data_IF_285030163766
#
_entry.id   IF_285030163766
#
_cell.length_a   1.000
_cell.length_b   1.000
_cell.length_c   1.000
_cell.angle_alpha   90.00
_cell.angle_beta   90.00
_cell.angle_gamma   90.00
#
_symmetry.space_group_name_H-M   'P 1'
#
loop_
_entity.id
_entity.type
_entity.pdbx_description
1 polymer ?
#
# COMPACT_ATOMS: atom_id res chain seq x y z
N UNK A 1 14.98 -1.65 -1.56
CA UNK A 1 13.43 -1.66 -1.89
C UNK A 1 12.92 -3.39 -2.35
N UNK A 2 14.08 -3.98 -1.99
CA UNK A 2 13.75 -5.61 -2.69
C UNK A 2 12.96 -6.10 -1.20
N UNK A 3 13.45 -5.37 0.17
CA UNK A 3 12.47 -5.92 1.36
C UNK A 3 11.06 -5.50 1.30
N UNK A 4 10.82 -4.15 0.57
CA UNK A 4 9.45 -3.82 0.79
C UNK A 4 8.79 -4.70 -0.11
N UNK A 5 9.27 -4.71 -1.61
CA UNK A 5 8.42 -5.91 -2.56
C UNK A 5 7.84 -7.14 -1.70
N UNK A 6 9.20 -7.34 -0.97
CA UNK A 6 8.74 -9.04 -0.21
C UNK A 6 7.82 -8.70 0.92
N UNK A 7 7.97 -7.51 1.78
CA UNK A 7 6.50 -7.43 2.93
C UNK A 7 5.29 -7.39 2.35
N UNK A 8 5.60 -6.53 1.24
CA UNK A 8 4.25 -6.01 0.29
C UNK A 8 3.81 -7.71 -0.52
N UNK A 9 4.18 -8.52 -0.91
CA UNK A 9 3.94 -9.55 -1.17
C UNK A 9 3.82 -11.17 -0.11
N UNK A 10 4.16 -11.26 1.26
CA UNK A 10 4.11 -11.47 2.16
C UNK A 10 2.55 -11.40 3.13
N UNK A 11 2.08 -9.89 3.06
CA UNK A 11 1.21 -9.35 3.85
C UNK A 11 0.40 -9.69 2.86
N UNK A 12 0.26 -9.52 1.50
CA UNK A 12 -0.38 -10.39 0.26
C UNK A 12 -0.89 -11.72 0.17
N UNK A 13 -0.28 -12.56 0.90
CA UNK A 13 -0.43 -13.99 0.45
C UNK A 13 -0.51 -14.30 2.02
N UNK A 14 -0.40 -13.48 2.61
CA UNK A 14 -1.06 -14.02 4.34
C UNK A 14 -2.39 -13.71 4.47
N UNK A 15 -2.80 -12.43 3.80
CA UNK A 15 -4.25 -12.27 3.40
C UNK A 15 -5.17 -12.96 2.66
N UNK A 16 -4.41 -13.14 1.31
CA UNK A 16 -5.23 -14.77 0.82
C UNK A 16 -5.69 -16.02 1.56
N UNK A 17 -4.51 -16.04 2.06
CA UNK A 17 -4.79 -17.16 2.86
C UNK A 17 -5.54 -17.36 3.64
N UNK A 18 -5.43 -16.40 4.80
CA UNK A 18 -6.84 -16.18 5.42
C UNK A 18 -8.34 -16.25 4.73
N UNK A 19 -8.15 -15.16 4.00
CA UNK A 19 -9.82 -15.47 2.83
C UNK A 19 -10.27 -16.75 2.30
N UNK A 20 -9.02 -17.59 1.86
CA UNK A 20 -9.01 -18.55 1.48
C UNK A 20 -9.89 -19.56 2.66
N UNK A 21 -9.47 -19.60 4.08
CA UNK A 21 -9.56 -20.36 4.92
C UNK A 21 -10.98 -19.46 5.35
N UNK A 22 -11.75 -18.76 5.38
CA UNK A 22 -12.84 -18.05 5.46
C UNK A 22 -13.78 -18.87 4.80
N UNK A 23 -13.14 -18.84 3.41
CA UNK A 23 -14.71 -19.26 2.21
C UNK A 23 -15.50 -18.42 1.60
N UNK A 24 -16.78 -18.63 1.72
CA UNK A 24 -18.26 -18.21 1.30
C UNK A 24 -18.25 -17.62 2.96
N UNK A 25 -17.64 -17.80 3.92
CA UNK A 25 -18.00 -16.86 5.28
C UNK A 25 -17.40 -15.68 5.14
N UNK A 26 -16.46 -15.11 4.44
CA UNK A 26 -15.46 -14.43 4.13
C UNK A 26 -16.71 -12.43 4.51
N UNK A 27 -16.18 -11.73 5.42
CA UNK A 27 -17.30 -10.62 5.67
C UNK A 27 -17.11 -10.18 4.48
N UNK A 28 -17.78 -8.98 4.18
CA UNK A 28 -17.84 -7.53 2.87
C UNK A 28 -16.77 -6.81 3.44
N UNK A 29 -16.36 -7.00 4.61
CA UNK A 29 -15.09 -5.91 5.20
C UNK A 29 -13.93 -6.18 4.78
N UNK A 30 -13.45 -7.57 4.54
CA UNK A 30 -12.01 -8.54 4.37
C UNK A 30 -12.38 -8.04 2.86
N UNK A 31 -13.24 -8.30 2.18
CA UNK A 31 -13.24 -7.76 0.27
C UNK A 31 -12.48 -6.24 -0.09
N UNK A 32 -13.10 -5.82 1.08
CA UNK A 32 -13.05 -4.14 0.64
C UNK A 32 -11.40 -3.86 1.23
N UNK A 33 -11.07 -4.33 2.69
CA UNK A 33 -9.65 -4.52 3.05
C UNK A 33 -9.18 -4.83 1.93
N UNK A 34 -8.68 -6.23 1.24
CA UNK A 34 -8.12 -7.02 0.19
C UNK A 34 -8.04 -5.70 -0.87
N UNK A 35 -8.81 -5.30 -1.49
CA UNK A 35 -9.17 -3.76 -2.80
C UNK A 35 -8.07 -3.20 -1.97
N UNK A 36 -8.27 -2.40 -1.06
CA UNK A 36 -7.67 -1.52 -0.63
C UNK A 36 -6.04 -1.53 -0.74
N UNK A 37 -5.75 -3.02 -0.15
CA UNK A 37 -4.46 -3.28 -0.08
C UNK A 37 -4.24 -3.62 -1.26
N UNK A 38 -4.61 -4.02 -1.97
CA UNK A 38 -3.87 -4.04 -3.89
C UNK A 38 -4.21 -2.61 -4.37
N UNK A 39 -5.16 -1.37 -4.14
CA UNK A 39 -4.90 -0.09 -4.78
C UNK A 39 -3.39 0.51 -3.69
N UNK A 40 -3.20 0.27 -2.59
CA UNK A 40 -1.60 0.54 -2.05
C UNK A 40 -0.17 -0.06 -2.67
N UNK A 41 -0.85 -1.07 -3.01
CA UNK A 41 0.51 -2.07 -3.66
C UNK A 41 0.52 -1.11 -5.03
N UNK A 42 -0.54 -1.07 -5.54
CA UNK A 42 -0.02 -0.36 -7.48
C UNK A 42 0.37 0.94 -6.92
N UNK A 43 0.33 1.65 -6.28
CA UNK A 43 0.76 3.43 -5.43
C UNK A 43 2.29 2.83 -5.20
N UNK A 44 2.28 1.91 -4.45
CA UNK A 44 4.10 1.51 -4.27
C UNK A 44 4.59 1.45 -5.68
N UNK A 45 4.39 0.24 -6.34
CA UNK A 45 4.65 -0.02 -7.51
C UNK A 45 4.92 1.29 -8.45
N UNK A 46 4.30 2.51 -8.53
CA UNK A 46 4.10 3.34 -9.18
C UNK A 46 5.37 4.50 -9.05
N UNK A 47 5.24 4.27 -7.38
CA UNK A 47 5.93 5.03 -6.72
C UNK A 47 7.68 4.79 -7.13
N UNK A 48 7.22 2.84 -6.91
CA UNK A 48 9.06 2.22 -7.78
C UNK A 48 9.58 2.68 -8.96
N UNK A 49 8.49 2.80 -9.99
CA UNK A 49 8.91 3.01 -11.44
C UNK A 49 8.90 4.41 -11.93
N UNK A 50 8.13 4.75 -10.98
CA UNK A 50 9.03 6.44 -11.60
C UNK A 50 9.74 7.25 -10.51
N UNK A 51 9.30 7.76 -9.73
CA UNK A 51 10.34 8.66 -8.90
C UNK A 51 11.54 8.21 -8.28
N UNK A 52 11.96 6.75 -8.46
CA UNK A 52 12.67 5.89 -7.81
C UNK A 52 13.86 6.33 -8.56
N UNK A 53 13.64 5.82 -9.97
CA UNK A 53 14.36 5.81 -11.15
C UNK A 53 14.69 7.17 -11.68
N UNK A 54 14.09 8.37 -11.49
CA UNK A 54 14.33 9.61 -11.42
C UNK A 54 15.20 9.96 -10.64
N UNK A 55 15.02 9.98 -9.46
CA UNK A 55 15.93 10.29 -8.16
C UNK A 55 16.96 9.40 -7.93
N UNK A 56 17.42 7.87 -8.85
CA UNK A 56 18.56 7.35 -9.03
C UNK A 56 19.40 8.03 -10.39
N UNK A 57 18.98 8.11 -11.37
CA UNK A 57 19.27 9.14 -12.15
C UNK A 57 19.81 10.66 -11.81
N UNK A 58 18.82 11.47 -11.63
CA UNK A 58 18.81 12.68 -11.07
C UNK A 58 20.34 12.79 -9.85
N UNK A 59 20.48 11.92 -8.86
CA UNK A 59 21.72 11.41 -8.15
C UNK A 59 23.19 10.72 -8.90
N UNK A 60 22.92 10.24 -10.06
CA UNK A 60 24.19 10.01 -11.14
C UNK A 60 24.42 11.10 -11.82
N UNK A 61 23.50 11.86 -11.43
CA UNK A 61 24.28 13.44 -13.12
C UNK A 61 24.19 14.34 -11.96
N UNK A 62 24.10 14.34 -10.93
CA UNK A 62 24.69 15.39 -9.76
C UNK A 62 23.23 16.34 -10.04
N UNK A 63 22.31 16.05 -10.39
CA UNK A 63 21.59 17.14 -10.62
C UNK A 63 20.43 17.15 -9.36
N UNK A 64 20.68 17.77 -7.86
CA UNK A 64 20.20 18.20 -7.21
C UNK A 64 18.70 18.48 -7.16
N UNK A 65 18.63 19.13 -7.85
CA UNK A 65 17.10 20.16 -8.35
C UNK A 65 16.03 19.32 -8.97
N UNK A 66 16.57 18.31 -9.68
CA UNK A 66 15.70 17.50 -10.22
C UNK A 66 15.32 16.32 -9.11
N UNK A 67 16.64 16.33 -8.40
CA UNK A 67 16.52 14.96 -7.68
C UNK A 67 15.64 15.20 -6.36
N UNK A 68 15.55 16.50 -5.74
CA UNK A 68 14.80 17.02 -4.67
C UNK A 68 13.67 17.34 -4.71
N UNK A 69 12.90 17.24 -6.38
CA UNK A 69 11.68 17.42 -7.19
C UNK A 69 11.08 16.05 -7.16
N UNK A 70 11.68 15.14 -7.08
CA UNK A 70 11.32 13.16 -7.37
C UNK A 70 11.50 13.45 -6.21
N UNK A 71 12.19 13.40 -4.54
CA UNK A 71 11.91 13.36 -2.96
C UNK A 71 10.65 13.59 -2.77
N UNK A 72 10.12 15.00 -3.00
CA UNK A 72 8.84 15.15 -2.74
C UNK A 72 7.69 14.81 -3.42
N UNK A 73 7.46 14.17 -4.76
CA UNK A 73 7.05 13.34 -5.28
C UNK A 73 6.70 11.76 -4.08
N UNK A 74 8.18 11.58 -3.92
CA UNK A 74 8.15 10.35 -3.52
C UNK A 74 7.18 10.42 -1.98
N UNK A 75 7.75 11.20 -1.34
CA UNK A 75 6.87 11.81 0.36
C UNK A 75 5.82 11.99 -0.20
N UNK A 76 4.61 12.57 -0.94
CA UNK A 76 3.51 13.14 -1.48
C UNK A 76 2.44 11.21 -1.48
N UNK A 77 3.12 10.79 -2.25
CA UNK A 77 2.86 9.55 -3.25
C UNK A 77 2.64 8.51 -1.68
N UNK A 78 3.58 8.46 -0.44
CA UNK A 78 3.69 7.87 0.86
C UNK A 78 3.10 8.12 1.47
N UNK A 79 2.98 9.74 1.73
CA UNK A 79 1.71 10.30 2.67
C UNK A 79 0.24 9.99 2.25
N UNK A 80 -0.02 9.56 1.38
CA UNK A 80 -1.32 9.04 0.60
C UNK A 80 -0.82 7.38 0.80
N UNK A 81 -0.45 7.10 0.77
CA UNK A 81 -0.23 5.45 0.90
C UNK A 81 -0.52 5.10 2.61
N UNK A 82 -0.38 6.07 3.06
CA UNK A 82 -0.14 5.79 4.66
C UNK A 82 -1.32 6.70 5.16
N UNK A 83 -2.23 7.58 4.80
CA UNK A 83 -3.76 8.13 4.87
C UNK A 83 -4.33 6.62 4.34
N UNK A 84 -4.38 5.99 3.51
CA UNK A 84 -4.77 4.90 2.66
C UNK A 84 -4.99 3.50 4.18
N UNK A 85 -3.49 3.82 4.39
CA UNK A 85 -3.48 2.57 5.76
C UNK A 85 -4.17 3.11 6.94
N UNK A 86 -4.24 3.87 7.46
CA UNK A 86 -4.97 4.94 8.43
C UNK A 86 -6.70 4.55 8.40
N UNK A 87 -7.03 5.07 6.71
CA UNK A 87 -8.47 4.54 6.52
C UNK A 87 -9.19 3.18 6.58
N UNK A 88 -8.03 2.19 5.64
CA UNK A 88 -8.20 0.90 6.01
C UNK A 88 -8.22 0.21 7.32
N UNK A 89 -7.62 0.67 8.32
CA UNK A 89 -7.74 0.55 9.69
C UNK A 89 -8.75 0.82 10.42
N UNK A 90 -9.56 1.90 9.84
CA UNK A 90 -10.78 2.77 10.73
C UNK A 90 -11.73 1.76 9.78
N UNK A 91 -11.74 1.52 8.77
CA UNK A 91 -12.64 0.71 8.00
C UNK A 91 -12.75 -0.64 8.80
N UNK A 92 -11.93 -1.11 9.09
CA UNK A 92 -11.86 -2.81 9.51
C UNK A 92 -12.38 -2.62 11.12
N UNK A 93 -11.86 -1.63 11.93
CA UNK A 93 -12.50 -1.35 13.38
C UNK A 93 -13.72 -1.33 13.26
N UNK A 94 -14.51 0.00 12.49
CA UNK A 94 -16.07 0.09 12.59
C UNK A 94 -16.72 -1.45 11.34
N UNK A 95 -16.20 -1.77 10.37
CA UNK A 95 -16.70 -3.20 9.90
C UNK A 95 -16.94 -4.31 11.37
N UNK A 96 -15.39 -4.39 12.06
CA UNK A 96 -15.44 -5.59 13.26
C UNK A 96 -16.71 -4.95 14.39
N UNK A 97 -16.81 -3.65 14.74
CA UNK A 97 -17.69 -2.86 15.71
C UNK A 97 -19.36 -3.36 14.80
N UNK A 98 -19.54 -3.13 14.21
CA UNK A 98 -20.51 -3.71 13.16
C UNK A 98 -21.21 -5.33 13.18
N UNK A 99 -20.40 -6.24 12.78
CA UNK A 99 -20.55 -7.41 12.63
C UNK A 99 -20.20 -7.85 14.18
N UNK A 100 -19.93 -7.22 14.78
CA UNK A 100 -20.01 -7.91 16.24
C UNK A 100 -21.07 -7.59 17.47
N UNK A 101 -21.78 -6.70 16.49
CA UNK A 101 -23.15 -6.23 17.20
C UNK A 101 -24.27 -6.36 16.34
N UNK A 102 -24.18 -7.32 15.71
CA UNK A 102 -25.07 -8.50 15.03
C UNK A 102 -25.11 -10.27 15.31
#
# INVERSE_FOLDING_TARGET
FTWVWVSVALVLATGLHMLMKLGAATPHYALAMLVLGVVMMLLFAHVFFAPYKKLKRAVSEQNWPVGGAALGQIRMLIGINLSLGLLTIAVVFVGRALAGAA
#
